data_IF_107742225344
#
_entry.id   IF_107742225344
#
_cell.length_a   1.000
_cell.length_b   1.000
_cell.length_c   1.000
_cell.angle_alpha   90.00
_cell.angle_beta   90.00
_cell.angle_gamma   90.00
#
_symmetry.space_group_name_H-M   'P 1'
#
loop_
_entity.id
_entity.type
_entity.pdbx_description
1 polymer ?
#
# COMPACT_ATOMS: atom_id res chain seq x y z
N UNK A 1 -14.81 29.91 -1.52
CA UNK A 1 -15.35 29.29 -0.15
C UNK A 1 -13.85 27.84 0.48
N UNK A 2 -13.45 28.11 0.82
CA UNK A 2 -12.10 27.83 0.90
C UNK A 2 -12.70 26.49 1.97
N UNK A 3 -12.70 25.48 1.90
CA UNK A 3 -13.02 23.86 2.04
C UNK A 3 -11.58 23.25 2.63
N UNK A 4 -11.05 24.39 3.60
CA UNK A 4 -10.23 23.23 4.48
C UNK A 4 -10.38 22.15 4.78
N UNK A 5 -10.07 20.91 4.28
CA UNK A 5 -10.74 19.51 4.34
C UNK A 5 -10.47 18.97 5.95
N UNK A 6 -11.37 19.29 6.99
CA UNK A 6 -10.73 19.35 8.52
C UNK A 6 -10.87 17.44 8.76
N UNK A 7 -10.29 16.53 7.85
CA UNK A 7 -10.23 14.93 7.41
C UNK A 7 -9.03 15.20 8.63
N UNK A 8 -8.89 14.76 10.25
CA UNK A 8 -7.84 14.01 10.43
C UNK A 8 -7.27 12.61 10.28
N UNK A 9 -5.99 12.56 10.16
CA UNK A 9 -5.11 11.16 8.99
C UNK A 9 -4.99 11.92 7.67
N UNK A 10 -5.53 12.84 7.04
CA UNK A 10 -5.35 12.86 5.50
C UNK A 10 -4.16 13.60 5.07
N UNK A 11 -2.90 13.83 5.75
CA UNK A 11 -1.85 14.58 4.69
C UNK A 11 -1.00 13.32 5.90
N UNK A 12 -1.12 12.37 6.47
CA UNK A 12 0.12 11.87 7.16
C UNK A 12 0.02 10.43 6.42
N UNK A 13 -1.25 9.79 6.05
CA UNK A 13 -1.86 8.89 5.38
C UNK A 13 -1.18 9.14 3.42
N UNK A 14 -1.40 10.47 3.29
CA UNK A 14 -1.18 11.21 2.41
C UNK A 14 0.29 10.95 1.84
N UNK A 15 1.31 11.41 2.90
CA UNK A 15 2.50 10.92 2.50
C UNK A 15 3.31 9.23 2.66
N UNK A 16 2.68 8.73 4.09
CA UNK A 16 2.81 7.34 3.52
C UNK A 16 2.66 7.10 2.16
N UNK A 17 1.52 6.71 1.52
CA UNK A 17 1.32 6.46 -0.04
C UNK A 17 1.96 7.15 -1.16
N UNK A 18 2.13 8.84 -1.09
CA UNK A 18 3.36 9.39 -1.69
C UNK A 18 4.45 8.82 -1.73
N UNK A 19 5.04 8.53 -0.93
CA UNK A 19 6.41 7.81 -0.15
C UNK A 19 6.27 6.57 -1.20
N UNK A 20 5.60 5.54 -1.07
CA UNK A 20 5.31 4.66 -1.66
C UNK A 20 5.51 4.50 -3.33
N UNK A 21 4.52 5.00 -3.35
CA UNK A 21 3.85 5.18 -4.94
C UNK A 21 5.36 6.07 -5.71
N UNK A 22 6.33 7.24 -5.49
CA UNK A 22 6.73 7.62 -5.84
C UNK A 22 8.23 6.22 -6.09
N UNK A 23 8.63 5.87 -4.79
CA UNK A 23 9.48 4.66 -4.84
C UNK A 23 9.29 3.69 -5.63
N UNK A 24 8.06 3.33 -5.18
CA UNK A 24 7.39 2.20 -6.82
C UNK A 24 7.49 2.33 -7.82
N UNK A 25 6.86 3.47 -8.44
CA UNK A 25 7.59 4.11 -9.20
C UNK A 25 8.83 4.50 -10.20
N UNK A 26 9.48 4.41 -9.62
CA UNK A 26 10.87 4.69 -9.84
C UNK A 26 11.84 3.33 -10.46
N UNK A 27 10.95 1.89 -10.33
CA UNK A 27 11.88 1.06 -10.30
C UNK A 27 11.63 0.50 -11.57
N UNK A 28 13.03 0.21 -12.54
CA UNK A 28 13.29 -0.40 -13.84
C UNK A 28 12.56 -1.67 -13.78
N UNK A 29 12.10 -2.15 -13.33
CA UNK A 29 11.35 -3.91 -13.40
C UNK A 29 10.51 -3.95 -12.49
N UNK A 30 9.51 -4.98 -13.23
CA UNK A 30 8.17 -4.96 -11.97
C UNK A 30 8.78 -5.42 -10.36
N UNK A 31 9.47 -6.69 -10.52
CA UNK A 31 9.64 -6.82 -9.26
C UNK A 31 10.78 -5.72 -8.55
N UNK A 32 11.97 -4.84 -9.21
CA UNK A 32 12.65 -3.33 -8.76
C UNK A 32 11.00 -2.78 -8.28
N UNK A 33 10.46 -2.50 -8.77
CA UNK A 33 9.22 -1.46 -8.16
C UNK A 33 8.59 -2.02 -7.15
N UNK A 34 8.49 -3.04 -7.02
CA UNK A 34 7.50 -4.15 -5.47
C UNK A 34 8.51 -3.91 -4.36
N UNK A 35 10.64 -3.83 -4.77
CA UNK A 35 11.01 -3.89 -3.79
C UNK A 35 11.12 -2.45 -3.36
N UNK A 36 11.44 -1.66 -4.64
CA UNK A 36 11.47 -0.25 -3.79
C UNK A 36 9.80 0.47 -3.03
N UNK A 37 8.77 0.38 -3.48
CA UNK A 37 8.08 0.22 -3.15
C UNK A 37 7.37 -0.11 -1.80
N UNK A 38 7.48 -1.37 -1.16
CA UNK A 38 7.98 -2.20 -0.07
C UNK A 38 8.59 -1.55 0.54
N UNK A 39 10.12 -1.10 0.62
CA UNK A 39 11.43 -0.90 1.20
C UNK A 39 10.99 0.98 1.87
N UNK A 40 10.34 1.40 0.90
CA UNK A 40 9.40 2.52 1.25
C UNK A 40 8.55 2.78 1.99
N UNK A 41 7.55 1.81 1.84
CA UNK A 41 6.50 1.55 3.30
C UNK A 41 7.24 1.00 4.61
N UNK A 42 8.05 0.02 4.08
CA UNK A 42 8.76 -0.42 5.78
C UNK A 42 9.85 0.87 6.46
N UNK A 43 10.58 1.56 6.24
CA UNK A 43 10.92 2.56 6.35
C UNK A 43 10.31 3.65 6.68
N UNK A 44 9.13 4.13 6.34
CA UNK A 44 8.05 4.84 6.38
C UNK A 44 7.33 4.76 7.95
N UNK A 45 6.60 3.41 7.86
CA UNK A 45 6.23 2.68 9.19
C UNK A 45 7.01 2.51 10.73
N UNK A 46 8.81 2.21 9.86
CA UNK A 46 9.68 1.87 10.85
C UNK A 46 9.88 2.95 11.82
N UNK A 47 9.96 4.38 10.91
CA UNK A 47 10.49 5.38 11.34
C UNK A 47 9.40 6.32 12.35
N UNK A 48 7.71 6.13 11.76
CA UNK A 48 7.00 6.49 12.15
C UNK A 48 6.26 5.10 12.85
N UNK A 49 6.27 4.33 13.72
CA UNK A 49 5.11 3.53 14.12
C UNK A 49 3.74 3.63 14.30
N UNK A 50 3.41 5.33 14.34
CA UNK A 50 2.00 5.68 14.43
C UNK A 50 1.17 6.09 12.94
N UNK A 51 2.07 6.20 11.93
CA UNK A 51 2.03 5.92 10.51
C UNK A 51 1.38 4.52 10.10
N UNK A 52 1.68 3.94 11.11
CA UNK A 52 0.39 2.10 11.10
C UNK A 52 -0.86 2.01 11.46
N UNK A 53 -0.61 3.00 12.52
CA UNK A 53 -2.07 3.34 13.41
C UNK A 53 -3.12 4.08 12.53
N UNK A 54 -2.16 5.19 11.97
CA UNK A 54 -2.94 6.20 10.88
C UNK A 54 -3.21 5.44 9.62
N UNK A 55 -3.16 4.13 9.22
CA UNK A 55 -3.13 3.80 7.86
C UNK A 55 -3.97 2.80 7.99
N UNK A 56 -5.04 3.50 6.97
CA UNK A 56 -6.38 3.17 6.17
C UNK A 56 -6.43 2.07 6.01
N UNK A 57 -5.39 1.14 5.17
CA UNK A 57 -5.50 -0.34 4.64
C UNK A 57 -5.23 -1.21 5.71
N UNK A 58 -4.63 -0.66 7.26
CA UNK A 58 -4.63 -1.42 8.35
C UNK A 58 -6.07 -2.01 8.87
N UNK A 59 -6.63 -0.52 8.83
CA UNK A 59 -7.83 -0.63 9.80
C UNK A 59 -8.91 -1.52 9.22
N UNK A 60 -9.45 -2.50 10.23
CA UNK A 60 -10.85 -2.39 9.90
C UNK A 60 -12.04 -1.24 10.08
N UNK A 61 -12.71 -0.83 9.17
CA UNK A 61 -13.35 0.82 9.96
C UNK A 61 -14.88 -0.22 10.04
N UNK A 62 -15.58 0.63 10.99
CA UNK A 62 -16.60 0.52 11.63
C UNK A 62 -17.53 0.84 10.79
N UNK A 63 -18.86 0.62 10.27
CA UNK A 63 -19.84 0.62 9.23
C UNK A 63 -20.16 2.18 9.39
N UNK A 64 -20.57 3.15 10.73
CA UNK A 64 -20.56 4.31 11.07
C UNK A 64 -19.53 5.58 10.28
N UNK A 65 -18.45 4.43 10.29
CA UNK A 65 -17.25 5.47 9.50
C UNK A 65 -17.34 5.97 8.66
N UNK A 66 -17.76 6.54 7.77
CA UNK A 66 -18.55 6.39 6.04
C UNK A 66 -17.40 7.24 5.33
N UNK A 67 -16.84 8.29 6.04
CA UNK A 67 -15.56 8.75 6.14
C UNK A 67 -14.21 8.17 5.57
N UNK A 68 -13.33 7.34 6.48
CA UNK A 68 -12.95 6.69 6.97
C UNK A 68 -13.42 5.60 5.43
N UNK A 69 -14.10 4.70 5.05
CA UNK A 69 -14.38 3.63 4.44
C UNK A 69 -14.38 4.66 2.77
N UNK A 70 -14.71 5.37 3.03
CA UNK A 70 -14.21 6.62 1.43
C UNK A 70 -12.68 6.47 1.21
N UNK A 71 -11.79 7.02 2.26
CA UNK A 71 -10.85 7.19 2.24
C UNK A 71 -9.92 5.68 2.09
N UNK A 72 -10.31 5.11 2.45
CA UNK A 72 -10.02 3.58 2.34
C UNK A 72 -9.89 3.66 0.66
N UNK A 73 -11.02 3.02 0.43
CA UNK A 73 -11.48 2.72 -1.36
C UNK A 73 -10.55 3.59 -2.27
N UNK A 74 -10.32 5.21 -2.02
CA UNK A 74 -10.19 6.16 -3.03
C UNK A 74 -8.37 5.33 -2.93
N UNK A 75 -7.74 5.16 -1.66
CA UNK A 75 -6.11 4.78 -0.84
C UNK A 75 -6.48 3.79 -2.15
N UNK A 76 -7.30 2.68 -1.80
CA UNK A 76 -7.18 1.40 -3.09
C UNK A 76 -6.97 1.75 -4.25
N UNK A 77 -7.63 2.16 -4.38
CA UNK A 77 -7.78 2.45 -6.37
C UNK A 77 -6.53 2.86 -6.77
N UNK A 78 -6.07 4.15 -6.09
CA UNK A 78 -4.99 4.73 -6.26
C UNK A 78 -3.49 3.78 -6.49
N UNK A 79 -3.62 2.54 -5.11
CA UNK A 79 -2.32 1.67 -5.55
C UNK A 79 -2.87 0.71 -6.47
N UNK A 80 -4.01 0.13 -6.35
CA UNK A 80 -4.55 -1.03 -7.32
C UNK A 80 -3.74 0.06 -8.81
N UNK A 81 -4.14 1.47 -9.32
CA UNK A 81 -3.83 2.38 -10.54
C UNK A 81 -2.07 2.54 -10.87
N UNK A 82 -1.89 2.57 -9.66
CA UNK A 82 -0.20 2.50 -9.74
C UNK A 82 0.56 0.65 -10.03
N UNK A 83 0.13 -0.34 -9.50
CA UNK A 83 0.28 -1.63 -9.83
C UNK A 83 -0.06 -1.71 -11.04
N UNK A 84 -1.26 -1.29 -11.70
CA UNK A 84 -1.51 -1.88 -13.09
C UNK A 84 -0.78 -0.77 -14.01
N UNK A 85 -0.11 0.33 -13.89
CA UNK A 85 0.36 0.90 -15.08
C UNK A 85 1.54 0.40 -14.61
N UNK A 86 2.28 -0.27 -13.61
CA UNK A 86 3.56 -0.63 -13.84
C UNK A 86 3.78 -2.33 -14.27
N UNK A 87 2.98 -2.85 -14.20
CA UNK A 87 2.61 -3.86 -14.63
C UNK A 87 2.56 -4.06 -16.32
N UNK A 88 1.85 -3.01 -16.74
CA UNK A 88 1.44 -2.74 -18.29
C UNK A 88 2.63 -2.46 -18.68
N UNK A 89 3.93 -1.93 -18.14
CA UNK A 89 4.96 -1.36 -18.76
C UNK A 89 6.43 -2.63 -18.22
N UNK A 90 5.79 -3.37 -17.66
CA UNK A 90 7.21 -3.96 -17.09
C UNK A 90 6.92 -5.38 -16.93
N UNK A 91 5.57 -6.19 -17.03
CA UNK A 91 5.10 -7.17 -16.62
C UNK A 91 4.98 -8.15 -17.78
N UNK A 92 5.08 -9.46 -17.90
CA UNK A 92 5.14 -10.29 -19.09
C UNK A 92 4.06 -10.64 -20.01
N UNK A 93 2.60 -10.25 -18.74
CA UNK A 93 1.51 -10.58 -19.74
C UNK A 93 0.30 -9.89 -19.22
N UNK A 94 -0.60 -9.67 -19.80
CA UNK A 94 -1.92 -8.92 -19.48
C UNK A 94 -2.47 -9.70 -18.02
N UNK A 95 -2.72 -8.87 -17.16
CA UNK A 95 -3.48 -9.90 -16.16
C UNK A 95 -4.93 -8.91 -15.73
N UNK A 96 -6.07 -9.39 -15.32
CA UNK A 96 -7.03 -9.13 -14.50
C UNK A 96 -7.40 -8.26 -13.30
N UNK A 97 -7.71 -7.32 -13.32
CA UNK A 97 -7.63 -5.98 -12.64
C UNK A 97 -8.35 -7.03 -11.17
N UNK A 98 -8.48 -7.85 -10.90
CA UNK A 98 -9.18 -8.63 -9.96
C UNK A 98 -7.58 -8.90 -9.16
N UNK A 99 -6.52 -9.76 -9.71
CA UNK A 99 -5.28 -9.72 -9.24
C UNK A 99 -4.59 -8.91 -8.62
N UNK A 100 -4.52 -7.54 -8.86
CA UNK A 100 -4.00 -6.88 -7.87
C UNK A 100 -4.81 -6.67 -6.75
N UNK A 101 -6.30 -6.42 -6.93
CA UNK A 101 -7.06 -6.38 -5.55
C UNK A 101 -6.37 -7.50 -4.87
N UNK A 102 -6.56 -8.51 -4.94
CA UNK A 102 -6.21 -9.90 -4.17
C UNK A 102 -4.89 -9.50 -3.80
N UNK A 103 -3.87 -8.84 -4.37
CA UNK A 103 -2.55 -8.70 -3.91
C UNK A 103 -2.55 -7.69 -3.12
N UNK A 104 -2.90 -6.59 -3.02
CA UNK A 104 -3.52 -5.09 -2.14
C UNK A 104 -3.95 -5.82 -1.18
N UNK A 105 -5.06 -6.55 -0.92
CA UNK A 105 -5.30 -7.40 0.07
C UNK A 105 -4.76 -8.40 0.83
N UNK A 106 -3.77 -8.96 0.28
CA UNK A 106 -2.67 -9.73 0.99
C UNK A 106 -1.84 -8.88 1.49
N UNK A 107 -1.28 -8.31 1.04
CA UNK A 107 -0.45 -6.89 1.83
C UNK A 107 -0.61 -6.46 2.64
N UNK A 108 -2.29 -5.97 2.69
CA UNK A 108 -2.78 -5.09 3.71
C UNK A 108 -3.13 -5.98 4.90
N UNK A 109 -3.28 -7.50 5.05
CA UNK A 109 -3.53 -8.34 6.16
C UNK A 109 -2.19 -8.45 6.47
N UNK A 110 -1.08 -8.75 6.37
CA UNK A 110 0.25 -8.89 6.37
C UNK A 110 0.57 -7.62 7.37
N UNK A 111 0.61 -6.44 6.30
CA UNK A 111 0.90 -5.56 7.35
C UNK A 111 0.02 -5.24 8.52
N UNK A 112 -1.74 -5.61 9.06
CA UNK A 112 -2.08 -5.84 10.23
C UNK A 112 -2.11 -6.72 10.89
N UNK A 113 -1.41 -7.52 10.78
CA UNK A 113 -0.73 -8.82 11.17
C UNK A 113 0.97 -8.67 11.80
N UNK A 114 1.66 -7.29 11.32
CA UNK A 114 2.65 -6.92 12.27
C UNK A 114 2.25 -6.28 13.16
N UNK A 115 1.22 -5.21 12.42
CA UNK A 115 1.00 -4.25 13.59
C UNK A 115 0.41 -5.04 14.86
N UNK A 116 -0.44 -6.15 14.92
CA UNK A 116 -1.28 -6.72 15.95
C UNK A 116 -0.17 -7.53 16.80
N UNK A 117 1.23 -7.67 16.27
CA UNK A 117 2.44 -8.91 17.20
C UNK A 117 2.71 -7.83 16.96
N UNK A 118 3.71 -7.13 17.19
CA UNK A 118 4.82 -5.92 17.12
C UNK A 118 5.78 -6.54 16.44
N UNK A 119 5.81 -6.88 15.37
CA UNK A 119 7.10 -7.27 14.49
C UNK A 119 7.16 -6.05 13.74
N UNK A 120 8.58 -6.17 13.00
CA UNK A 120 9.48 -5.53 11.47
C UNK A 120 8.97 -5.49 10.59
N UNK A 121 9.39 -4.87 9.19
CA UNK A 121 8.76 -4.44 8.01
C UNK A 121 9.55 -4.77 7.10
N UNK A 122 10.86 -5.24 7.51
CA UNK A 122 11.96 -5.80 6.61
C UNK A 122 11.43 -7.06 5.74
N UNK A 123 10.57 -7.42 6.20
CA UNK A 123 10.51 -8.76 5.32
C UNK A 123 9.17 -8.34 4.03
N UNK A 124 8.93 -7.06 3.61
CA UNK A 124 7.31 -6.82 3.23
C UNK A 124 7.72 -6.88 1.68
N UNK A 125 8.86 -6.97 1.53
CA UNK A 125 9.43 -6.47 -0.22
C UNK A 125 9.55 -8.30 -0.62
N UNK A 126 10.43 -9.56 0.48
CA UNK A 126 10.02 -10.74 0.06
C UNK A 126 8.99 -10.86 -0.12
N UNK A 127 7.87 -10.44 0.96
CA UNK A 127 6.48 -11.03 1.01
C UNK A 127 5.66 -10.34 -0.22
N UNK A 128 5.95 -9.33 -0.50
CA UNK A 128 5.60 -8.96 -1.82
C UNK A 128 5.62 -9.29 -3.54
N UNK A 129 6.94 -9.83 -3.27
CA UNK A 129 7.10 -10.87 -4.61
C UNK A 129 7.12 -12.17 -4.18
N UNK A 130 6.57 -12.77 -3.42
CA UNK A 130 6.19 -13.88 -3.29
C UNK A 130 4.73 -13.71 -3.32
N UNK A 131 4.13 -13.34 -3.02
CA UNK A 131 2.45 -13.17 -3.24
C UNK A 131 2.41 -12.82 -4.44
N UNK A 132 3.30 -12.03 -5.36
CA UNK A 132 2.57 -11.71 -6.89
C UNK A 132 3.61 -13.34 -7.87
N UNK A 133 4.72 -13.42 -7.46
CA UNK A 133 4.89 -14.41 -8.20
C UNK A 133 6.21 -15.61 -7.93
N UNK A 134 6.19 -15.72 -6.60
CA UNK A 134 6.90 -16.15 -5.67
C UNK A 134 6.51 -18.06 -5.81
N UNK A 135 7.49 -18.79 -7.00
CA UNK A 135 8.48 -18.70 -7.10
C UNK A 135 8.80 -19.08 -8.40
N UNK A 136 9.43 -18.43 -9.84
CA UNK A 136 10.53 -19.00 -10.46
C UNK A 136 11.76 -19.72 -10.37
#
# INVERSE_FOLDING_TARGET
MDLADPRPGSGELGALITAWERAFLSGATWSGSLIAGMGALAETLEADPSAADACVLTRVPDPAEAALIWHRELVRARITAALRSQWERYGEHSVPSVYFEIFVGAICTALRDRVDRGGGYDELATLALELWGGAR
#
